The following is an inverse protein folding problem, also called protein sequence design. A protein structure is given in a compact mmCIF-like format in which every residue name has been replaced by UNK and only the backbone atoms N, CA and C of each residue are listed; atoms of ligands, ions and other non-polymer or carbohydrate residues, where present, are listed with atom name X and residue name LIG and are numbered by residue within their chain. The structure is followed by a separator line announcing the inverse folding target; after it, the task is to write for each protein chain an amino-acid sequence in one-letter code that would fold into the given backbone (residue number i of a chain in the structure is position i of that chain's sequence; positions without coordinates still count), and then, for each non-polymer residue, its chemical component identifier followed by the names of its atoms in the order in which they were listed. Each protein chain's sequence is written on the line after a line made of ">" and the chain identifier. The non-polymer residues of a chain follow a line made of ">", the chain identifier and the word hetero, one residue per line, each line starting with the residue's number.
data_IF_204274392858
#
_entry.id   IF_204274392858
#
_cell.length_a   1.000
_cell.length_b   1.000
_cell.length_c   1.000
_cell.angle_alpha   90.00
_cell.angle_beta   90.00
_cell.angle_gamma   90.00
#
_symmetry.space_group_name_H-M   'P 1'
#
loop_
_entity.id
_entity.type
_entity.pdbx_description
1 polymer ?
#
# COMPACT_ATOMS: atom_id res chain seq x y z
N UNK A 1 69.48 -25.87 -49.25
CA UNK A 1 70.16 -24.61 -48.11
C UNK A 1 69.98 -25.00 -46.65
N UNK A 2 71.35 -25.88 -46.20
CA UNK A 2 71.36 -25.71 -44.56
C UNK A 2 70.89 -26.65 -43.88
N UNK A 3 70.86 -27.62 -43.47
CA UNK A 3 72.04 -28.43 -42.71
C UNK A 3 72.27 -28.04 -41.46
N UNK A 4 72.24 -29.09 -40.38
CA UNK A 4 72.93 -29.63 -39.23
C UNK A 4 72.83 -28.52 -38.15
N UNK A 5 72.30 -29.28 -37.18
CA UNK A 5 73.53 -29.65 -36.26
C UNK A 5 72.48 -30.68 -35.00
N UNK A 6 72.93 -32.17 -34.72
CA UNK A 6 73.46 -32.91 -34.09
C UNK A 6 73.10 -32.39 -32.68
N UNK A 7 72.48 -33.42 -31.87
CA UNK A 7 72.24 -34.30 -31.23
C UNK A 7 73.10 -34.49 -30.41
N UNK A 8 72.92 -34.75 -29.07
CA UNK A 8 73.69 -35.37 -27.90
C UNK A 8 72.96 -35.80 -26.91
N UNK A 9 73.12 -37.43 -26.25
CA UNK A 9 72.91 -38.10 -25.39
C UNK A 9 73.66 -37.50 -23.66
N UNK A 10 72.41 -38.06 -22.83
CA UNK A 10 72.68 -38.93 -21.58
C UNK A 10 71.80 -38.75 -20.43
N UNK A 11 71.12 -39.99 -20.34
CA UNK A 11 70.87 -40.46 -19.11
C UNK A 11 70.42 -39.46 -17.08
N UNK A 12 69.20 -40.06 -17.07
CA UNK A 12 68.45 -40.71 -15.75
C UNK A 12 69.61 -40.07 -14.75
N UNK A 13 68.82 -39.72 -13.85
CA UNK A 13 68.78 -39.83 -12.29
C UNK A 13 67.40 -38.86 -11.72
N UNK A 14 66.79 -39.91 -10.62
CA UNK A 14 65.45 -40.14 -10.35
C UNK A 14 65.83 -38.95 -8.78
N UNK A 15 64.77 -37.88 -8.76
CA UNK A 15 64.60 -37.47 -7.68
C UNK A 15 63.15 -36.69 -7.63
N UNK A 16 62.28 -37.64 -6.56
CA UNK A 16 61.21 -37.37 -6.28
C UNK A 16 61.12 -36.18 -5.32
N UNK A 17 60.28 -34.68 -6.00
CA UNK A 17 60.14 -33.72 -4.91
C UNK A 17 58.02 -33.92 -4.87
N UNK A 18 57.52 -34.35 -4.23
CA UNK A 18 56.11 -33.67 -3.88
C UNK A 18 56.02 -32.17 -3.66
N UNK A 19 55.08 -31.58 -4.72
CA UNK A 19 55.04 -30.22 -5.28
C UNK A 19 53.82 -30.30 -5.46
N UNK A 20 52.52 -30.31 -4.74
CA UNK A 20 51.03 -29.94 -4.95
C UNK A 20 51.39 -28.66 -5.31
N UNK A 21 51.21 -28.18 -6.56
CA UNK A 21 50.69 -27.11 -7.02
C UNK A 21 49.42 -26.85 -7.47
N UNK A 22 48.44 -26.95 -6.07
CA UNK A 22 47.27 -26.36 -6.21
C UNK A 22 46.86 -25.40 -6.75
N UNK A 23 46.17 -25.26 -8.36
CA UNK A 23 46.32 -23.99 -8.71
C UNK A 23 44.32 -23.70 -8.04
N UNK A 24 45.15 -22.38 -6.61
CA UNK A 24 43.99 -21.71 -5.92
C UNK A 24 42.86 -21.70 -6.84
N UNK A 25 42.03 -21.92 -6.94
CA UNK A 25 40.69 -21.52 -8.17
C UNK A 25 40.33 -20.08 -7.81
N UNK A 26 40.41 -19.40 -7.90
CA UNK A 26 40.07 -17.95 -7.78
C UNK A 26 38.72 -18.20 -8.42
N UNK A 27 37.59 -18.16 -7.92
CA UNK A 27 36.11 -18.48 -7.93
C UNK A 27 35.85 -18.45 -6.38
N UNK A 28 36.52 -17.25 -5.78
CA UNK A 28 35.69 -16.37 -5.17
C UNK A 28 34.54 -16.01 -5.31
N UNK A 29 33.30 -16.78 -6.12
CA UNK A 29 32.30 -16.26 -6.48
C UNK A 29 31.79 -15.30 -5.29
N UNK A 30 31.51 -13.89 -5.65
CA UNK A 30 30.88 -12.61 -4.82
C UNK A 30 29.88 -13.55 -4.01
N UNK A 31 29.46 -13.97 -3.61
CA UNK A 31 28.75 -14.80 -2.52
C UNK A 31 28.73 -13.80 -1.43
N UNK A 32 27.49 -12.60 -2.19
CA UNK A 32 26.56 -11.97 -0.77
C UNK A 32 26.12 -13.01 -0.01
N UNK A 33 26.78 -12.43 0.78
CA UNK A 33 26.68 -13.58 2.26
C UNK A 33 25.41 -12.93 2.69
N UNK A 34 24.35 -13.80 2.19
CA UNK A 34 22.55 -13.81 2.27
C UNK A 34 22.62 -14.45 4.07
N UNK A 35 22.03 -13.02 4.94
CA UNK A 35 21.85 -12.94 5.99
C UNK A 35 20.98 -14.42 6.43
N UNK A 36 22.04 -15.64 7.36
CA UNK A 36 21.43 -16.70 7.90
C UNK A 36 19.63 -16.65 8.30
N UNK A 37 19.43 -15.50 8.81
CA UNK A 37 17.88 -15.39 9.06
C UNK A 37 17.11 -15.19 8.07
N UNK A 38 17.25 -14.31 7.20
CA UNK A 38 16.53 -14.67 5.85
C UNK A 38 16.81 -15.65 4.77
N UNK A 39 17.36 -16.32 5.09
CA UNK A 39 17.70 -17.92 4.22
C UNK A 39 16.96 -18.39 4.88
N UNK A 40 17.17 -19.26 6.04
CA UNK A 40 16.02 -19.78 7.15
C UNK A 40 14.61 -19.32 6.89
N UNK A 41 13.94 -18.13 7.08
CA UNK A 41 12.80 -17.58 6.70
C UNK A 41 12.32 -17.84 5.04
N UNK A 42 13.02 -17.99 3.91
CA UNK A 42 12.94 -17.94 2.92
C UNK A 42 12.33 -19.72 2.45
N UNK A 43 13.62 -20.70 3.48
CA UNK A 43 13.12 -21.99 3.57
C UNK A 43 12.03 -22.33 4.45
N UNK A 44 11.59 -21.63 5.23
CA UNK A 44 10.19 -22.53 6.67
C UNK A 44 9.14 -22.09 5.81
N UNK A 45 9.27 -20.75 4.76
CA UNK A 45 8.06 -20.92 3.71
C UNK A 45 7.49 -22.06 2.91
N UNK A 46 8.13 -22.97 2.49
CA UNK A 46 7.95 -23.89 1.90
C UNK A 46 6.73 -25.47 2.99
N UNK A 47 6.73 -25.16 3.90
CA UNK A 47 6.67 -25.93 4.93
C UNK A 47 5.48 -25.18 5.61
N UNK A 48 5.33 -24.02 4.96
CA UNK A 48 3.71 -23.31 6.24
C UNK A 48 2.75 -23.65 5.42
N UNK A 49 2.16 -24.54 4.00
CA UNK A 49 1.26 -25.28 3.79
C UNK A 49 0.89 -26.22 4.59
N UNK A 50 2.13 -26.88 5.02
CA UNK A 50 1.50 -28.28 6.03
C UNK A 50 1.73 -28.10 7.17
N UNK A 51 2.70 -27.39 8.17
CA UNK A 51 3.13 -27.45 8.94
C UNK A 51 2.36 -26.11 10.06
N UNK A 52 2.03 -25.15 8.98
CA UNK A 52 1.27 -23.87 9.80
C UNK A 52 1.81 -22.55 9.72
N UNK A 53 1.97 -21.73 10.37
CA UNK A 53 2.69 -20.63 10.61
C UNK A 53 3.12 -21.22 12.48
N UNK A 54 4.17 -21.80 12.40
CA UNK A 54 4.73 -22.13 13.54
C UNK A 54 6.15 -22.50 13.95
N UNK A 55 6.44 -22.77 14.75
CA UNK A 55 8.21 -22.82 15.39
C UNK A 55 8.18 -23.97 14.66
N UNK A 56 7.69 -25.48 14.09
CA UNK A 56 7.76 -26.58 13.41
C UNK A 56 8.19 -26.29 11.90
N UNK A 57 7.68 -25.46 11.45
CA UNK A 57 8.08 -24.44 10.19
C UNK A 57 9.40 -23.66 9.83
N UNK A 58 9.37 -22.94 10.87
CA UNK A 58 10.72 -22.35 11.16
C UNK A 58 12.18 -23.34 11.08
N UNK A 59 11.79 -24.35 12.11
CA UNK A 59 12.88 -25.37 12.19
C UNK A 59 13.38 -26.63 11.34
N UNK A 60 11.91 -27.06 10.26
CA UNK A 60 12.43 -27.66 9.34
C UNK A 60 12.77 -26.66 7.60
N UNK A 61 12.88 -25.51 7.86
CA UNK A 61 13.14 -24.08 6.91
C UNK A 61 14.73 -23.93 7.39
N UNK A 62 14.90 -24.19 8.69
CA UNK A 62 16.67 -23.95 9.33
C UNK A 62 17.32 -25.15 8.82
N UNK A 63 16.62 -26.68 8.87
CA UNK A 63 16.91 -27.80 8.53
C UNK A 63 17.55 -27.45 7.07
N UNK A 64 16.85 -27.23 6.19
CA UNK A 64 16.60 -27.17 4.67
C UNK A 64 17.82 -25.97 4.30
N UNK A 65 17.82 -24.84 5.10
CA UNK A 65 19.47 -24.13 5.20
C UNK A 65 20.17 -24.42 5.45
N UNK A 66 20.43 -25.86 5.80
CA UNK A 66 21.88 -26.73 5.96
C UNK A 66 22.05 -26.51 7.79
N UNK A 67 21.30 -25.45 8.33
CA UNK A 67 21.26 -25.55 10.09
C UNK A 67 20.81 -26.21 11.25
N UNK A 68 21.11 -26.61 11.82
CA UNK A 68 20.18 -27.35 13.12
C UNK A 68 18.90 -27.04 13.60
N UNK A 69 17.89 -27.74 13.55
CA UNK A 69 16.40 -26.98 14.06
C UNK A 69 16.36 -25.96 14.98
N UNK A 70 17.06 -26.04 15.99
CA UNK A 70 17.28 -25.27 17.06
C UNK A 70 17.54 -23.86 16.40
N UNK A 71 18.25 -23.64 15.71
CA UNK A 71 18.41 -22.00 15.16
C UNK A 71 16.91 -21.22 14.73
N UNK A 72 15.81 -21.76 14.82
CA UNK A 72 14.80 -21.56 14.94
C UNK A 72 14.85 -20.83 16.27
N UNK A 73 15.46 -20.60 17.24
CA UNK A 73 15.85 -19.84 18.37
C UNK A 73 16.31 -18.18 17.87
N UNK A 74 16.94 -17.96 16.70
CA UNK A 74 17.06 -16.71 15.67
C UNK A 74 16.30 -15.79 15.90
N UNK A 75 14.72 -16.41 16.31
CA UNK A 75 14.07 -15.24 15.86
C UNK A 75 12.99 -15.41 17.31
N UNK A 76 13.26 -14.55 17.94
CA UNK A 76 12.74 -13.99 19.16
C UNK A 76 11.30 -13.63 19.59
N UNK A 77 10.82 -13.57 18.40
CA UNK A 77 9.01 -13.05 18.53
C UNK A 77 8.83 -14.45 17.86
N UNK A 78 9.37 -15.33 17.40
CA UNK A 78 8.86 -16.71 16.98
C UNK A 78 8.23 -16.63 15.56
N UNK A 79 6.91 -17.68 15.52
CA UNK A 79 6.43 -17.35 14.14
C UNK A 79 5.48 -15.88 13.50
N UNK A 80 5.60 -14.90 14.21
CA UNK A 80 5.05 -13.65 13.50
C UNK A 80 6.11 -13.12 12.49
N UNK A 81 7.80 -13.45 12.89
CA UNK A 81 8.44 -13.29 11.76
C UNK A 81 8.31 -13.84 10.40
N UNK A 82 8.31 -15.22 10.34
CA UNK A 82 7.88 -15.74 9.37
C UNK A 82 6.51 -14.93 8.86
N UNK A 83 5.72 -14.64 9.14
CA UNK A 83 4.46 -13.74 8.64
C UNK A 83 4.61 -12.60 8.31
N UNK A 84 5.93 -12.28 9.22
CA UNK A 84 6.37 -10.65 8.39
C UNK A 84 7.07 -10.69 7.02
N UNK A 85 8.20 -11.33 7.44
CA UNK A 85 9.03 -11.78 5.96
C UNK A 85 8.00 -12.01 5.03
N UNK A 86 6.81 -12.93 4.86
CA UNK A 86 5.97 -13.16 4.03
C UNK A 86 5.13 -12.12 3.47
N UNK A 87 4.59 -11.44 4.44
CA UNK A 87 4.11 -10.30 3.86
C UNK A 87 4.90 -9.55 2.86
N UNK A 88 6.20 -9.01 3.97
CA UNK A 88 7.05 -8.16 2.87
C UNK A 88 7.38 -8.85 1.25
N UNK A 89 7.82 -10.52 1.42
CA UNK A 89 8.40 -10.46 -0.14
C UNK A 89 6.77 -11.00 -0.81
N UNK A 90 5.63 -10.90 -0.40
CA UNK A 90 4.34 -11.12 -1.18
C UNK A 90 4.70 -9.25 -1.60
N UNK A 91 4.31 -8.50 -0.62
CA UNK A 91 4.18 -7.40 -1.07
C UNK A 91 4.81 -6.64 -2.17
N UNK A 92 6.73 -6.92 -2.26
CA UNK A 92 7.77 -6.96 -3.29
C UNK A 92 6.83 -7.76 -4.31
N UNK A 93 5.69 -8.66 -4.43
CA UNK A 93 5.88 -9.43 -5.75
C UNK A 93 4.27 -8.48 -6.49
N UNK A 94 3.55 -8.20 -5.30
CA UNK A 94 2.45 -7.41 -6.13
C UNK A 94 3.77 -6.25 -6.50
N UNK A 95 4.18 -5.79 -6.02
CA UNK A 95 4.97 -4.47 -6.68
C UNK A 95 5.54 -4.68 -8.07
N UNK A 96 5.99 -5.68 -8.27
CA UNK A 96 6.89 -5.97 -9.42
C UNK A 96 5.61 -6.61 -10.55
N UNK A 97 4.33 -7.15 -9.85
CA UNK A 97 3.68 -7.89 -10.98
C UNK A 97 2.57 -6.44 -11.37
N UNK A 98 2.18 -5.02 -10.40
CA UNK A 98 1.84 -4.15 -10.62
C UNK A 98 2.50 -2.95 -11.45
N UNK A 99 3.81 -3.18 -11.44
CA UNK A 99 4.74 -2.19 -12.37
C UNK A 99 4.94 -2.97 -13.71
N UNK A 100 5.09 -3.87 -13.83
CA UNK A 100 5.32 -4.80 -15.13
C UNK A 100 3.71 -4.28 -15.73
N UNK A 101 2.03 -4.45 -15.33
CA UNK A 101 1.39 -3.73 -16.17
C UNK A 101 1.05 -2.73 -16.34
N UNK A 102 1.61 -1.47 -15.53
CA UNK A 102 1.63 -0.15 -15.31
C UNK A 102 2.10 0.76 -17.04
N UNK A 103 2.45 -0.44 -17.92
CA UNK A 103 3.26 0.08 -19.21
C UNK A 103 1.61 0.06 -20.14
N UNK A 104 0.44 -0.35 -19.79
CA UNK A 104 -0.35 -0.56 -20.78
C UNK A 104 -1.68 -0.16 -20.08
N UNK A 105 -2.05 1.13 -20.67
CA UNK A 105 -3.45 1.37 -20.86
C UNK A 105 -4.39 2.58 -19.85
N UNK A 106 -5.14 3.20 -20.30
CA UNK A 106 -5.79 3.87 -19.89
C UNK A 106 -6.93 3.54 -18.87
N UNK A 107 -6.78 3.13 -17.96
CA UNK A 107 -7.76 2.48 -16.98
C UNK A 107 -8.19 3.09 -15.85
N UNK A 108 -9.30 3.14 -16.16
CA UNK A 108 -10.04 3.57 -14.86
C UNK A 108 -9.41 3.64 -13.57
N UNK A 109 -9.70 5.06 -12.62
CA UNK A 109 -8.65 4.59 -11.37
C UNK A 109 -9.55 3.63 -10.56
N UNK A 110 -10.80 3.51 -10.75
CA UNK A 110 -11.73 2.15 -9.46
C UNK A 110 -11.16 0.73 -10.24
N UNK A 111 -10.91 0.84 -11.58
CA UNK A 111 -10.69 -0.57 -12.04
C UNK A 111 -8.84 -0.94 -11.48
N UNK A 112 -8.34 -0.04 -11.27
CA UNK A 112 -6.63 -0.07 -11.27
C UNK A 112 -6.91 -0.41 -9.55
N UNK A 113 -7.89 0.23 -8.85
CA UNK A 113 -8.17 -0.55 -7.39
C UNK A 113 -8.22 -1.73 -6.95
N UNK A 114 -9.21 -1.80 -7.75
CA UNK A 114 -10.23 -3.60 -7.76
C UNK A 114 -9.07 -4.41 -7.93
N UNK A 115 -7.60 -3.98 -9.62
CA UNK A 115 -6.51 -4.98 -9.72
C UNK A 115 -5.79 -5.23 -9.16
N UNK A 116 -5.21 -4.12 -8.13
CA UNK A 116 -4.54 -4.20 -7.32
C UNK A 116 -4.90 -5.20 -5.93
N UNK A 117 -5.88 -5.01 -5.10
CA UNK A 117 -6.21 -5.83 -4.48
C UNK A 117 -6.72 -7.27 -4.82
N UNK A 118 -7.00 -7.31 -5.98
CA UNK A 118 -7.48 -8.56 -6.48
C UNK A 118 -5.87 -9.44 -6.44
N UNK A 119 -4.70 -8.41 -7.20
CA UNK A 119 -3.25 -9.40 -7.17
C UNK A 119 -3.08 -9.57 -6.09
N UNK A 120 -2.82 -8.95 -5.07
CA UNK A 120 -2.58 -9.33 -3.71
C UNK A 120 -3.53 -10.65 -2.63
N UNK A 121 -4.44 -10.57 -3.07
CA UNK A 121 -5.62 -11.91 -3.20
C UNK A 121 -5.40 -12.87 -3.95
N UNK A 122 -5.25 -13.22 -4.89
CA UNK A 122 -4.69 -14.08 -5.68
C UNK A 122 -3.35 -14.64 -5.21
N UNK A 123 -2.05 -13.87 -5.04
CA UNK A 123 -0.93 -14.39 -4.76
C UNK A 123 -1.06 -15.06 -3.07
N UNK A 124 -2.23 -14.78 -2.44
CA UNK A 124 -1.93 -14.76 -0.90
C UNK A 124 -3.15 -16.42 -1.29
N UNK A 125 -3.86 -16.27 -1.90
CA UNK A 125 -4.91 -17.61 -2.65
C UNK A 125 -4.12 -18.69 -2.05
N UNK A 126 -2.89 -19.57 -2.20
CA UNK A 126 -2.17 -20.61 -2.09
C UNK A 126 -2.09 -20.69 -0.68
N UNK A 127 -1.84 -19.91 0.25
CA UNK A 127 -1.84 -19.64 1.64
C UNK A 127 -3.02 -19.80 2.99
N UNK A 128 -4.35 -19.55 1.98
CA UNK A 128 -5.54 -19.23 2.35
C UNK A 128 -5.96 -19.71 3.66
N UNK A 129 -5.62 -21.05 3.30
CA UNK A 129 -5.92 -22.05 4.75
C UNK A 129 -5.66 -22.35 5.94
N UNK A 130 -4.51 -21.44 6.03
CA UNK A 130 -3.08 -20.86 7.16
C UNK A 130 -3.46 -19.98 7.80
N UNK A 131 -3.82 -18.71 6.72
CA UNK A 131 -3.88 -17.74 6.78
C UNK A 131 -4.56 -17.19 7.82
N UNK A 132 -6.21 -17.69 8.41
CA UNK A 132 -6.88 -17.30 9.44
C UNK A 132 -5.43 -17.37 10.89
N UNK A 133 -4.49 -18.31 10.81
CA UNK A 133 -3.72 -17.92 11.78
C UNK A 133 -2.77 -17.02 12.23
N UNK A 134 -1.97 -16.96 11.02
CA UNK A 134 -1.19 -16.07 10.53
C UNK A 134 -1.86 -14.30 11.12
N UNK A 135 -3.37 -14.18 10.62
CA UNK A 135 -4.15 -13.19 10.56
C UNK A 135 -4.01 -13.11 12.17
N UNK A 136 -4.14 -14.42 13.27
CA UNK A 136 -4.57 -14.47 14.56
C UNK A 136 -3.38 -13.77 15.54
N UNK A 137 -2.05 -14.30 14.82
CA UNK A 137 -1.07 -13.78 15.25
C UNK A 137 0.19 -12.58 15.20
N UNK A 138 -0.69 -11.65 13.96
CA UNK A 138 -0.75 -10.37 13.55
C UNK A 138 -1.41 -9.71 14.29
N UNK A 139 -2.78 -9.95 14.87
CA UNK A 139 -3.76 -9.48 15.87
C UNK A 139 -3.05 -9.03 17.10
N UNK A 140 -2.35 -10.20 17.89
CA UNK A 140 -1.69 -10.23 19.31
C UNK A 140 -0.98 -8.38 19.44
N UNK A 141 -1.60 -7.90 20.64
CA UNK A 141 -1.33 -6.85 20.62
C UNK A 141 0.41 -6.30 20.26
N UNK A 142 1.13 -6.89 21.05
CA UNK A 142 2.61 -6.85 20.53
C UNK A 142 3.15 -6.79 19.25
N UNK A 143 2.02 -7.21 18.29
CA UNK A 143 2.32 -7.51 16.89
C UNK A 143 1.10 -6.78 15.80
N UNK A 144 0.30 -6.38 16.01
CA UNK A 144 -1.09 -5.20 15.82
C UNK A 144 -0.44 -3.91 14.98
N UNK A 145 0.63 -3.30 16.07
CA UNK A 145 1.13 -2.47 15.22
C UNK A 145 1.96 -1.91 14.13
N UNK A 146 2.64 -3.31 14.17
CA UNK A 146 3.53 -3.88 12.98
C UNK A 146 2.94 -4.26 11.90
N UNK A 147 1.85 -5.41 11.97
CA UNK A 147 0.70 -5.71 11.50
C UNK A 147 -0.02 -4.51 10.52
N UNK A 148 -0.58 -3.45 11.37
CA UNK A 148 -1.16 -2.44 10.96
C UNK A 148 -0.06 -1.69 10.21
N UNK A 149 0.95 -1.53 10.08
CA UNK A 149 1.88 -0.71 9.56
C UNK A 149 1.98 -1.21 8.21
N UNK A 150 2.01 -2.11 8.32
CA UNK A 150 2.74 -3.13 6.47
C UNK A 150 1.25 -3.39 6.00
N UNK A 151 -0.04 -3.52 6.92
CA UNK A 151 -0.88 -3.56 5.72
C UNK A 151 -1.01 -1.65 5.53
N UNK A 152 -0.95 -1.02 6.14
CA UNK A 152 -0.89 0.87 5.56
C UNK A 152 -0.58 0.49 4.32
N UNK A 153 0.94 0.37 4.32
CA UNK A 153 1.94 0.52 3.11
C UNK A 153 2.04 0.02 2.28
N UNK A 154 1.58 -1.53 2.14
CA UNK A 154 0.46 -2.13 1.07
C UNK A 154 -0.44 -1.33 0.73
N UNK A 155 -1.75 -0.33 1.42
CA UNK A 155 -2.74 0.09 1.07
C UNK A 155 -2.29 1.36 0.31
N UNK A 156 -1.15 2.06 1.37
CA UNK A 156 -0.27 2.86 0.03
C UNK A 156 -0.03 2.75 -1.19
N UNK A 157 0.57 1.70 -1.40
CA UNK A 157 0.87 1.63 -2.63
C UNK A 157 -0.17 0.93 -4.02
N UNK A 158 -1.10 0.56 -3.33
CA UNK A 158 -2.20 0.25 -4.29
C UNK A 158 -2.48 1.63 -4.69
N UNK A 159 -2.69 2.35 -3.54
CA UNK A 159 -2.61 4.00 -4.77
C UNK A 159 -1.97 4.21 -5.13
N UNK A 160 -0.83 4.63 -5.00
CA UNK A 160 0.03 4.99 -6.09
C UNK A 160 0.27 4.58 -7.20
N UNK A 161 -0.11 3.13 -7.11
CA UNK A 161 -0.37 2.20 -8.42
C UNK A 161 -1.78 2.85 -9.11
N UNK A 162 -2.54 3.41 -8.45
CA UNK A 162 -3.65 3.53 -9.29
C UNK A 162 -3.71 4.70 -9.28
N UNK A 163 -2.48 5.67 -9.12
CA UNK A 163 -1.72 6.91 -9.65
C UNK A 163 -2.95 8.33 -8.74
N UNK A 164 -3.19 7.88 -7.36
CA UNK A 164 -3.69 8.53 -6.92
C UNK A 164 -2.54 9.70 -6.53
N UNK A 165 -2.65 11.43 -7.01
CA UNK A 165 -1.81 11.87 -6.22
C UNK A 165 -2.15 12.98 -4.90
N UNK A 166 -3.31 12.72 -4.50
CA UNK A 166 -4.27 13.48 -2.87
C UNK A 166 -3.33 14.00 -2.08
N UNK A 167 -2.90 14.72 -1.40
CA UNK A 167 -2.42 15.53 -0.34
C UNK A 167 -2.98 15.64 0.55
N UNK A 168 -4.37 16.13 0.44
CA UNK A 168 -5.67 16.98 1.78
C UNK A 168 -6.11 15.87 2.32
N UNK A 169 -6.67 16.69 3.02
CA UNK A 169 -7.84 15.72 4.32
C UNK A 169 -8.23 14.27 3.58
N UNK A 170 -8.60 14.03 2.36
CA UNK A 170 -8.96 13.09 1.70
C UNK A 170 -8.36 12.18 1.92
N UNK A 171 -7.13 12.28 1.71
CA UNK A 171 -5.92 11.18 2.17
C UNK A 171 -6.09 10.36 3.02
N UNK A 172 -6.81 10.73 4.37
CA UNK A 172 -6.68 9.99 5.38
C UNK A 172 -8.03 9.28 5.04
N UNK A 173 -9.12 9.57 4.89
CA UNK A 173 -10.30 9.31 4.36
C UNK A 173 -10.61 7.91 3.25
N UNK A 174 -9.86 8.76 2.36
CA UNK A 174 -9.58 7.20 1.23
C UNK A 174 -9.14 6.12 1.32
N UNK A 175 -7.80 5.99 2.61
CA UNK A 175 -6.90 5.12 3.16
C UNK A 175 -7.55 4.15 3.56
N UNK A 176 -8.50 4.61 5.20
CA UNK A 176 -9.29 4.46 5.58
C UNK A 176 -10.50 3.48 4.93
N UNK A 177 -11.30 4.12 4.55
CA UNK A 177 -12.02 3.31 3.41
C UNK A 177 -11.29 2.19 2.60
N UNK A 178 -10.46 2.50 1.74
CA UNK A 178 -9.71 1.06 1.15
C UNK A 178 -9.02 -0.01 2.24
N UNK A 179 -8.86 1.02 3.13
CA UNK A 179 -8.45 -0.54 4.23
C UNK A 179 -9.65 -1.58 4.69
N UNK A 180 -10.85 -1.15 4.86
CA UNK A 180 -11.94 -1.41 4.97
C UNK A 180 -12.07 -2.19 3.79
N UNK A 181 -12.28 -1.62 2.81
CA UNK A 181 -12.71 -2.86 1.59
C UNK A 181 -11.83 -3.97 1.84
N UNK A 182 -10.45 -4.24 1.48
CA UNK A 182 -9.35 -4.50 1.54
C UNK A 182 -9.65 -5.85 3.24
N UNK A 183 -9.76 -5.13 4.04
CA UNK A 183 -9.61 -6.18 4.92
C UNK A 183 -11.15 -7.01 5.18
N UNK A 184 -12.31 -6.63 4.44
CA UNK A 184 -13.77 -6.88 4.41
C UNK A 184 -13.38 -8.08 3.51
N UNK A 185 -12.79 -7.52 2.45
CA UNK A 185 -12.63 -8.74 1.20
C UNK A 185 -11.73 -10.00 1.12
N UNK A 186 -10.82 -9.62 2.30
CA UNK A 186 -9.64 -10.48 2.70
C UNK A 186 -10.49 -11.67 3.73
N UNK A 187 -11.11 -11.30 4.76
CA UNK A 187 -12.40 -11.75 5.40
C UNK A 187 -13.30 -12.68 4.72
N UNK A 188 -13.68 -11.81 3.67
CA UNK A 188 -14.82 -12.73 3.11
C UNK A 188 -14.11 -14.11 1.66
N UNK A 189 -13.11 -13.13 1.70
CA UNK A 189 -12.22 -14.86 1.02
C UNK A 189 -11.31 -16.06 2.05
N UNK A 190 -11.89 -16.03 3.27
CA UNK A 190 -11.64 -16.97 4.04
C UNK A 190 -12.39 -18.19 4.37
N UNK A 191 -14.12 -17.71 3.81
CA UNK A 191 -14.84 -18.43 3.92
C UNK A 191 -15.93 -18.77 2.40
N UNK A 192 -14.84 -18.24 1.42
CA UNK A 192 -15.06 -18.41 -0.16
C UNK A 192 -15.15 -19.61 -0.69
N UNK A 193 -15.80 -20.49 -0.59
CA UNK A 193 -15.91 -22.11 -1.76
C UNK A 193 -15.89 -21.85 -3.01
N UNK A 194 -16.00 -20.95 -3.70
CA UNK A 194 -16.41 -20.81 -5.03
C UNK A 194 -15.47 -20.89 -5.97
N UNK A 195 -15.56 -21.56 -7.46
CA UNK A 195 -14.54 -22.15 -7.93
C UNK A 195 -14.02 -20.59 -8.26
N UNK A 196 -12.08 -20.60 -8.07
CA UNK A 196 -11.71 -19.39 -8.22
C UNK A 196 -11.87 -18.12 -7.46
N UNK A 197 -12.05 -18.10 -6.26
CA UNK A 197 -12.98 -17.43 -5.24
C UNK A 197 -13.49 -16.19 -6.44
N UNK A 198 -14.53 -16.30 -6.95
CA UNK A 198 -15.46 -15.93 -8.20
C UNK A 198 -16.12 -14.96 -7.31
N UNK A 199 -17.28 -15.51 -6.09
CA UNK A 199 -17.81 -14.82 -5.44
C UNK A 199 -16.90 -13.39 -4.36
N UNK A 200 -15.63 -13.97 -4.19
CA UNK A 200 -14.88 -12.80 -3.28
C UNK A 200 -14.88 -11.79 -4.25
N UNK A 201 -14.51 -11.71 -6.14
CA UNK A 201 -14.78 -10.68 -7.01
C UNK A 201 -15.70 -10.12 -7.11
N UNK A 202 -16.72 -10.51 -6.85
CA UNK A 202 -18.35 -10.03 -7.00
C UNK A 202 -18.47 -9.19 -5.50
N UNK A 203 -17.91 -9.73 -4.37
CA UNK A 203 -18.19 -9.24 -3.29
C UNK A 203 -17.25 -7.83 -3.51
N UNK A 204 -15.37 -7.45 -4.00
CA UNK A 204 -14.78 -6.30 -4.08
C UNK A 204 -15.17 -5.88 -5.36
N UNK A 205 -15.97 -6.17 -6.00
CA UNK A 205 -16.49 -5.18 -7.13
C UNK A 205 -17.74 -4.11 -6.40
N UNK A 206 -18.37 -4.88 -5.81
CA UNK A 206 -19.76 -4.08 -4.85
C UNK A 206 -19.18 -2.57 -3.82
N UNK A 207 -18.07 -3.54 -3.21
CA UNK A 207 -17.52 -2.96 -2.09
C UNK A 207 -16.57 -1.92 -2.36
N UNK A 208 -16.11 -1.65 -3.43
CA UNK A 208 -15.25 -0.73 -4.12
C UNK A 208 -16.52 0.51 -4.73
N UNK A 209 -17.22 0.15 -5.49
CA UNK A 209 -18.59 1.01 -6.25
C UNK A 209 -19.52 1.84 -4.72
N UNK A 210 -19.65 1.11 -3.83
CA UNK A 210 -19.62 2.10 -2.42
C UNK A 210 -19.02 2.40 -1.77
N UNK A 211 -17.75 2.20 -1.84
CA UNK A 211 -16.30 3.11 -1.49
C UNK A 211 -16.50 4.15 -2.18
N UNK A 212 -16.92 4.44 -3.62
CA UNK A 212 -16.80 5.65 -4.45
C UNK A 212 -18.15 6.07 -3.74
N UNK A 213 -19.09 5.40 -3.78
CA UNK A 213 -20.67 6.90 -3.67
C UNK A 213 -20.55 7.18 -2.11
N UNK A 214 -19.67 6.55 -1.14
CA UNK A 214 -19.19 7.55 0.02
C UNK A 214 -18.20 8.33 -0.53
N UNK A 215 -17.71 8.67 -0.80
CA UNK A 215 -16.48 9.65 -1.34
C UNK A 215 -17.32 10.57 -2.15
N UNK A 216 -18.12 10.71 -3.25
CA UNK A 216 -19.22 11.16 -3.55
C UNK A 216 -20.23 12.15 -2.66
N UNK A 217 -20.05 11.72 -1.28
CA UNK A 217 -21.14 12.84 -0.59
C UNK A 217 -20.91 13.51 -0.42
N UNK A 218 -21.38 15.23 -0.45
CA UNK A 218 -20.95 16.43 -0.16
C UNK A 218 -20.51 16.21 0.92
N UNK A 219 -19.83 17.48 1.31
CA UNK A 219 -19.24 17.73 2.50
C UNK A 219 -19.98 18.21 3.98
N UNK A 220 -21.91 18.35 3.17
CA UNK A 220 -22.88 18.55 3.93
C UNK A 220 -23.11 17.80 5.44
N UNK A 221 -21.88 17.69 6.42
CA UNK A 221 -21.77 17.14 7.74
C UNK A 221 -23.35 17.00 8.56
N UNK A 222 -24.43 17.62 7.89
CA UNK A 222 -26.05 17.75 8.72
C UNK A 222 -26.38 16.26 8.09
N UNK A 223 -26.31 16.08 6.61
CA UNK A 223 -27.15 14.86 6.09
C UNK A 223 -26.46 13.08 6.75
N UNK A 224 -25.26 13.44 7.02
CA UNK A 224 -24.53 12.45 7.21
C UNK A 224 -24.72 11.80 8.48
N UNK A 225 -24.85 12.25 9.47
CA UNK A 225 -25.28 12.05 10.84
C UNK A 225 -26.47 10.74 11.18
N UNK A 226 -27.62 11.43 10.21
CA UNK A 226 -28.49 10.62 9.76
C UNK A 226 -28.42 9.28 9.33
N UNK A 227 -27.34 9.03 8.30
CA UNK A 227 -26.98 7.84 7.81
C UNK A 227 -26.12 6.84 8.42
N UNK A 228 -25.21 7.00 9.60
CA UNK A 228 -24.49 6.28 9.98
C UNK A 228 -25.10 5.49 11.27
N UNK A 229 -26.39 5.46 11.43
CA UNK A 229 -27.21 5.14 11.97
C UNK A 229 -27.66 3.84 11.20
N UNK A 230 -27.67 3.78 9.81
CA UNK A 230 -28.69 2.88 9.21
C UNK A 230 -27.51 1.94 8.85
N UNK A 231 -25.96 2.34 8.83
CA UNK A 231 -25.10 0.94 8.20
C UNK A 231 -24.72 0.15 9.56
N UNK A 232 -24.64 0.97 10.54
CA UNK A 232 -24.22 -0.06 11.84
C UNK A 232 -25.40 -1.07 11.98
N UNK A 233 -26.95 -0.64 12.00
CA UNK A 233 -27.98 -1.93 12.04
C UNK A 233 -27.96 -3.24 11.39
N UNK A 234 -27.14 -2.72 9.83
CA UNK A 234 -27.08 -3.89 9.06
C UNK A 234 -26.15 -4.99 8.85
N UNK A 235 -24.66 -4.44 9.77
CA UNK A 235 -24.14 -4.96 10.12
C UNK A 235 -24.40 -6.13 11.54
N UNK A 236 -25.24 -5.56 13.12
CA UNK A 236 -25.44 -6.42 13.63
C UNK A 236 -26.33 -7.07 13.21
N UNK A 237 -27.08 -7.36 11.69
CA UNK A 237 -27.78 -8.11 11.62
C UNK A 237 -27.94 -9.45 11.21
N UNK A 238 -26.77 -9.18 10.11
CA UNK A 238 -25.66 -10.52 9.67
C UNK A 238 -25.78 -11.45 10.62
N UNK A 239 -24.97 -10.74 11.59
CA UNK A 239 -24.30 -11.92 13.18
C UNK A 239 -25.35 -12.48 13.72
N UNK A 240 -27.14 -12.11 13.71
CA UNK A 240 -28.12 -12.28 14.30
C UNK A 240 -28.49 -13.86 13.04
N UNK A 241 -28.43 -14.10 12.40
CA UNK A 241 -28.62 -14.74 10.99
C UNK A 241 -27.92 -16.17 11.67
N UNK A 242 -26.82 -16.31 12.06
CA UNK A 242 -26.08 -17.80 12.07
C UNK A 242 -26.30 -18.45 13.83
N UNK A 243 -26.94 -17.71 14.74
CA UNK A 243 -27.46 -18.50 16.07
C UNK A 243 -28.77 -19.15 16.39
N UNK A 244 -29.02 -20.13 16.39
CA UNK A 244 -30.15 -20.69 16.47
C UNK A 244 -30.45 -19.94 17.73
N UNK A 245 -31.75 -20.62 18.64
CA UNK A 245 -32.94 -19.60 19.25
C UNK A 245 -31.46 -20.02 20.56
N UNK A 246 -30.84 -19.47 21.07
CA UNK A 246 -30.57 -19.09 22.27
C UNK A 246 -30.19 -17.35 22.92
N UNK A 247 -30.74 -16.68 22.33
CA UNK A 247 -30.99 -15.03 23.09
C UNK A 247 -31.93 -13.88 22.99
N UNK A 248 -32.83 -14.98 23.74
CA UNK A 248 -33.82 -14.02 24.08
C UNK A 248 -33.54 -13.26 25.52
N UNK A 249 -32.45 -13.79 26.25
CA UNK A 249 -31.84 -13.63 27.78
C UNK A 249 -30.86 -12.49 27.91
N UNK A 250 -30.03 -12.58 26.56
CA UNK A 250 -28.97 -11.81 26.79
C UNK A 250 -29.40 -10.29 26.40
N UNK A 251 -30.16 -10.06 25.64
CA UNK A 251 -30.94 -8.70 25.30
C UNK A 251 -31.32 -7.85 26.61
N UNK A 252 -31.82 -8.43 26.93
CA UNK A 252 -32.51 -7.60 28.55
C UNK A 252 -31.43 -7.09 29.32
N UNK A 253 -30.35 -7.79 29.46
CA UNK A 253 -28.95 -7.23 30.59
C UNK A 253 -28.16 -6.22 30.12
N UNK A 254 -28.40 -5.84 28.86
CA UNK A 254 -27.11 -5.11 28.28
C UNK A 254 -28.06 -3.42 28.40
N UNK A 255 -28.89 -3.20 28.42
CA UNK A 255 -29.50 -1.84 28.49
C UNK A 255 -29.46 -0.60 29.29
N UNK A 256 -28.27 -0.78 29.98
CA UNK A 256 -28.52 0.40 31.18
C UNK A 256 -26.96 0.65 31.63
N UNK A 257 -25.85 0.32 31.06
CA UNK A 257 -24.28 0.76 31.50
C UNK A 257 -23.50 0.87 30.67
N UNK A 258 -23.31 1.29 29.30
CA UNK A 258 -22.40 1.80 28.75
C UNK A 258 -21.85 2.98 28.34
N UNK A 259 -20.63 3.58 28.94
CA UNK A 259 -19.79 4.51 28.95
C UNK A 259 -19.50 4.84 27.27
N UNK A 260 -19.74 6.21 27.14
CA UNK A 260 -19.63 6.54 25.13
C UNK A 260 -18.33 5.79 25.07
N UNK A 261 -18.04 4.99 24.34
CA UNK A 261 -16.90 4.01 23.54
C UNK A 261 -15.38 5.43 22.72
N UNK A 262 -15.93 6.46 22.32
CA UNK A 262 -15.25 7.19 21.83
C UNK A 262 -13.96 8.05 22.29
N UNK A 263 -14.37 7.64 24.15
CA UNK A 263 -13.38 8.46 25.22
C UNK A 263 -12.09 7.23 25.32
N UNK A 264 -12.23 5.62 24.66
CA UNK A 264 -11.14 4.21 24.29
C UNK A 264 -10.29 4.68 23.97
N UNK A 265 -10.38 5.51 22.85
CA UNK A 265 -9.44 6.01 21.68
C UNK A 265 -8.50 6.57 22.27
N UNK A 266 -7.11 6.16 22.85
CA UNK A 266 -5.71 7.33 22.82
C UNK A 266 -6.30 7.89 22.08
N UNK A 267 -5.72 9.37 21.52
CA UNK A 267 -5.07 9.92 20.14
C UNK A 267 -3.55 9.70 20.46
N UNK A 268 -3.24 8.53 19.44
CA UNK A 268 -1.92 8.40 19.34
C UNK A 268 -1.54 9.18 17.96
N UNK A 269 -1.35 10.08 18.05
CA UNK A 269 -0.28 10.82 16.63
C UNK A 269 0.39 9.82 15.94
N UNK A 270 -0.30 9.38 15.08
CA UNK A 270 1.01 8.27 14.64
C UNK A 270 2.44 8.78 14.12
N UNK A 271 3.51 8.87 14.23
CA UNK A 271 4.32 9.12 13.28
C UNK A 271 4.92 9.12 12.34
N UNK A 272 3.98 9.11 11.11
CA UNK A 272 4.04 8.95 9.71
C UNK A 272 5.11 9.85 9.34
N UNK A 273 6.61 9.46 9.74
CA UNK A 273 7.62 9.83 8.65
C UNK A 273 7.61 10.07 7.67
N UNK A 274 7.56 11.09 6.88
CA UNK A 274 7.52 11.02 5.05
C UNK A 274 8.85 10.44 4.72
N UNK A 275 9.34 8.91 4.19
CA UNK A 275 10.50 8.78 3.45
C UNK A 275 11.02 9.19 2.42
N UNK A 276 12.02 10.35 2.16
CA UNK A 276 12.16 10.98 1.04
C UNK A 276 12.45 9.40 -0.01
N UNK A 277 11.87 9.41 -0.50
CA UNK A 277 12.65 8.55 -2.11
C UNK A 277 12.83 9.30 -3.29
N UNK A 278 13.90 9.79 -2.93
CA UNK A 278 14.54 10.65 -4.18
C UNK A 278 14.72 9.69 -5.12
N UNK A 279 14.10 10.43 -6.31
CA UNK A 279 14.35 9.39 -7.54
C UNK A 279 14.58 11.01 -8.18
N UNK A 280 15.95 10.75 -8.62
CA UNK A 280 17.07 11.56 -10.02
C UNK A 280 15.72 11.73 -11.37
N UNK A 281 15.48 12.85 -11.11
CA UNK A 281 14.62 13.22 -12.29
C UNK A 281 15.44 13.96 -13.28
N UNK A 282 16.29 13.42 -14.20
CA UNK A 282 16.88 13.65 -15.05
C UNK A 282 15.93 14.21 -16.18
N UNK A 283 15.26 15.19 -15.97
CA UNK A 283 14.35 16.20 -17.37
C UNK A 283 15.15 17.16 -17.06
N UNK A 284 15.75 18.14 -18.03
CA UNK A 284 16.76 19.04 -18.54
C UNK A 284 15.25 20.45 -18.29
N UNK A 285 15.65 21.62 -18.05
CA UNK A 285 14.88 22.57 -17.63
C UNK A 285 14.56 23.65 -19.03
N UNK A 286 13.16 24.13 -19.13
CA UNK A 286 12.96 24.43 -20.20
C UNK A 286 13.77 25.56 -20.37
N UNK A 287 13.61 26.10 -21.79
CA UNK A 287 14.56 27.48 -22.35
C UNK A 287 13.77 28.49 -22.00
N UNK A 288 14.55 29.32 -21.22
CA UNK A 288 14.51 30.94 -20.52
C UNK A 288 14.25 31.84 -21.38
N UNK A 289 12.81 32.20 -21.53
CA UNK A 289 11.95 33.65 -22.27
C UNK A 289 12.61 34.78 -21.70
N UNK A 290 13.40 35.85 -22.24
CA UNK A 290 13.95 37.02 -21.76
C UNK A 290 12.96 38.20 -21.25
N UNK A 291 12.78 38.27 -19.86
CA UNK A 291 11.96 39.76 -19.62
C UNK A 291 12.71 41.18 -19.99
N UNK A 292 11.66 41.79 -20.45
CA UNK A 292 12.41 42.77 -20.78
C UNK A 292 12.53 43.89 -19.56
N UNK A 293 13.26 45.00 -19.80
CA UNK A 293 14.15 45.82 -18.33
C UNK A 293 12.73 46.86 -18.62
N UNK A 294 13.16 47.77 -17.77
CA UNK A 294 12.12 48.71 -16.92
C UNK A 294 13.10 50.21 -17.81
N UNK A 295 12.23 50.85 -18.71
CA UNK A 295 13.03 52.06 -18.88
C UNK A 295 12.87 53.53 -18.32
N UNK A 296 13.58 54.07 -18.32
CA UNK A 296 13.90 55.76 -17.46
C UNK A 296 13.02 56.79 -18.38
N UNK A 297 12.32 57.65 -16.88
CA UNK A 297 12.02 58.55 -17.39
C UNK A 297 12.89 60.10 -17.80
N UNK A 298 12.39 61.07 -18.77
CA UNK A 298 13.13 62.40 -18.39
C UNK A 298 11.97 63.39 -17.99
N UNK A 299 12.66 64.13 -17.53
CA UNK A 299 12.25 65.74 -16.71
C UNK A 299 12.14 66.64 -18.02
N UNK A 300 11.34 67.66 -18.20
CA UNK A 300 10.97 68.75 -17.77
C UNK A 300 9.64 69.97 -18.40
N UNK A 301 9.29 71.05 -17.85
CA UNK A 301 8.36 71.48 -17.90
C UNK A 301 7.84 72.68 -18.69
N UNK A 302 6.59 73.22 -18.76
CA UNK A 302 6.06 75.03 -18.73
C UNK A 302 4.84 75.07 -18.92
N UNK A 303 4.04 75.96 -18.25
CA UNK A 303 2.82 76.73 -18.42
C UNK A 303 1.51 76.26 -18.88
N UNK A 304 -0.08 76.81 -18.60
CA UNK A 304 -0.31 77.67 -17.34
C UNK A 304 -1.94 77.78 -17.40
N UNK A 305 -2.13 78.12 -16.52
CA UNK A 305 -3.90 78.52 -15.83
C UNK A 305 -5.32 78.37 -16.98
N UNK A 306 -6.20 77.91 -16.55
CA UNK A 306 -7.12 78.76 -16.08
C UNK A 306 -9.33 78.31 -15.52
N UNK A 307 -9.87 78.54 -15.12
CA UNK A 307 -10.53 77.11 -15.10
C UNK A 307 -12.08 78.30 -15.47
N UNK A 308 -13.38 77.77 -14.78
CA UNK A 308 -14.77 77.07 -15.13
C UNK A 308 -15.70 78.60 -15.55
N UNK A 309 -16.89 77.64 -16.10
CA UNK A 309 -18.10 77.64 -15.21
C UNK A 309 -19.03 76.73 -15.28
N UNK A 310 -19.80 76.45 -14.24
CA UNK A 310 -21.12 76.61 -13.71
C UNK A 310 -22.02 76.50 -14.71
N UNK A 311 -23.54 75.52 -14.49
CA UNK A 311 -24.91 75.72 -14.56
C UNK A 311 -25.80 74.76 -14.70
N UNK A 312 -26.73 74.54 -13.94
CA UNK A 312 -27.96 73.12 -13.45
C UNK A 312 -29.41 73.83 -14.28
N UNK A 313 -30.92 73.69 -13.72
CA UNK A 313 -30.79 72.99 -13.13
C UNK A 313 -32.12 71.90 -13.35
N UNK A 314 -32.73 70.63 -12.46
CA UNK A 314 -33.83 70.15 -12.13
C UNK A 314 -34.72 69.69 -13.21
N UNK A 315 -35.35 68.95 -13.82
CA UNK A 315 -36.84 68.62 -13.02
C UNK A 315 -37.93 67.61 -13.54
N UNK A 316 -38.85 66.91 -12.38
CA UNK A 316 -40.32 66.29 -12.11
C UNK A 316 -39.99 64.87 -12.94
N UNK A 317 -40.25 63.86 -12.58
CA UNK A 317 -41.54 63.11 -12.48
C UNK A 317 -42.58 62.33 -13.73
N UNK A 318 -43.09 61.59 -13.63
CA UNK A 318 -43.80 60.90 -14.66
C UNK A 318 -45.42 60.60 -15.13
N UNK A 319 -45.87 59.70 -15.51
CA UNK A 319 -47.07 59.31 -15.41
C UNK A 319 -47.33 57.55 -16.35
N UNK A 320 -47.94 56.66 -16.09
CA UNK A 320 -48.54 55.54 -15.60
C UNK A 320 -49.19 55.14 -17.46
N UNK A 321 -49.57 53.67 -17.05
CA UNK A 321 -50.66 53.44 -18.11
C UNK A 321 -50.16 51.80 -18.37
N UNK A 322 -50.62 50.72 -17.30
CA UNK A 322 -51.97 49.98 -17.62
C UNK A 322 -51.59 49.10 -19.19
N UNK A 323 -51.59 47.55 -19.10
CA UNK A 323 -52.86 46.90 -18.98
C UNK A 323 -52.07 45.50 -19.30
N UNK A 324 -52.06 44.04 -18.41
CA UNK A 324 -53.01 43.30 -18.21
C UNK A 324 -53.10 41.71 -19.45
N UNK A 325 -52.68 41.14 -18.81
CA UNK A 325 -53.28 39.72 -18.96
C UNK A 325 -52.66 38.56 -18.63
N UNK A 326 -52.94 37.63 -17.60
CA UNK A 326 -53.02 36.08 -17.49
C UNK A 326 -54.35 35.49 -17.34
N UNK A 327 -54.72 34.41 -17.09
CA UNK A 327 -53.23 33.17 -17.61
C UNK A 327 -54.12 32.59 -18.56
#
# INVERSE_FOLDING_TARGET
>A
MNMLRLASRRATLVTRCFSTAQPATAAASATQQQDPSQLILSCALNHVKTQGWSIESLGSGARDAGYPSVAHGMFPRGPIELVEYFMDDLQHTVQDKLAAESTVVDIPVTDRLKRGIRVRLELLAPYISVWPQAMALGALPQNAPTTMKKLAEMIDDIWVFAGDRTTDMSWYTKRAVLTGVYTATELFMLSDHSPNHEETWKFLDRRIEEAIALGDIPNNAQDVAGMVSIGIQSLLSTAAALAGPVTQQVVQQVGQHVPNPISAFPSTTFPFKKSPFTYASSVPPPPTVPTPAPATAPLDPVLAATPPPTVGPLDSAPPVAKSTSSP
#
